data_IF_002926248985
#
_entry.id   IF_002926248985
#
_cell.length_a   1.000
_cell.length_b   1.000
_cell.length_c   1.000
_cell.angle_alpha   90.00
_cell.angle_beta   90.00
_cell.angle_gamma   90.00
#
_symmetry.space_group_name_H-M   'P 1'
#
loop_
_entity.id
_entity.type
_entity.pdbx_description
1 polymer ?
#
# COMPACT_ATOMS: atom_id res chain seq x y z
N UNK A 1 40.25 36.86 41.49
CA UNK A 1 39.79 36.52 40.57
C UNK A 1 38.33 35.32 40.67
N UNK A 2 37.60 35.59 41.33
CA UNK A 2 36.96 34.08 41.94
C UNK A 2 35.90 34.03 41.16
N UNK A 3 35.61 33.21 40.42
CA UNK A 3 34.70 32.50 39.79
C UNK A 3 33.48 32.14 40.37
N UNK A 4 32.51 32.69 40.24
CA UNK A 4 31.44 32.56 41.16
C UNK A 4 31.10 30.37 40.94
N UNK A 5 30.81 29.85 41.66
CA UNK A 5 30.03 27.94 41.72
C UNK A 5 28.92 28.24 40.75
N UNK A 6 27.90 29.14 41.22
CA UNK A 6 26.81 29.10 40.63
C UNK A 6 26.51 29.06 38.76
N UNK A 7 27.62 29.28 38.12
CA UNK A 7 27.46 30.02 36.96
C UNK A 7 28.12 28.63 36.18
N UNK A 8 29.07 28.22 36.71
CA UNK A 8 29.85 26.55 36.42
C UNK A 8 28.65 25.29 36.40
N UNK A 9 27.50 25.15 36.99
CA UNK A 9 26.43 24.06 36.89
C UNK A 9 25.83 24.81 35.52
N UNK A 10 25.32 26.25 35.66
CA UNK A 10 24.73 26.35 34.33
C UNK A 10 24.97 25.92 32.85
N UNK A 11 26.16 26.27 33.35
CA UNK A 11 27.11 25.88 32.05
C UNK A 11 27.07 24.52 31.39
N UNK A 12 27.60 23.64 32.36
CA UNK A 12 27.56 22.62 32.49
C UNK A 12 26.02 21.93 31.93
N UNK A 13 24.81 22.54 32.38
CA UNK A 13 23.73 21.66 32.10
C UNK A 13 23.14 22.37 30.93
N UNK A 14 23.70 23.53 30.40
CA UNK A 14 23.34 23.87 28.79
C UNK A 14 24.47 23.30 27.84
N UNK A 15 25.53 22.33 28.00
CA UNK A 15 26.13 21.54 27.04
C UNK A 15 25.80 19.80 26.97
N UNK A 16 24.77 19.85 27.85
CA UNK A 16 24.47 18.39 28.18
C UNK A 16 23.20 17.96 27.28
N UNK A 17 21.99 19.37 26.58
CA UNK A 17 20.89 18.90 25.84
C UNK A 17 21.28 18.88 24.59
N UNK A 18 22.61 18.92 24.55
CA UNK A 18 23.10 19.61 22.63
C UNK A 18 23.13 18.06 21.57
N UNK A 19 23.92 16.83 22.43
CA UNK A 19 24.06 15.59 22.47
C UNK A 19 22.75 14.51 21.73
N UNK A 20 21.59 15.26 22.56
CA UNK A 20 20.39 13.85 22.04
C UNK A 20 19.67 14.45 20.94
N UNK A 21 20.04 15.38 19.99
CA UNK A 21 19.51 15.37 18.79
C UNK A 21 19.76 14.65 17.21
N UNK A 22 21.02 14.16 17.47
CA UNK A 22 21.32 13.33 16.65
C UNK A 22 19.97 11.87 15.90
N UNK A 23 19.10 12.62 15.05
CA UNK A 23 18.14 10.99 14.64
C UNK A 23 18.86 10.49 13.78
N UNK A 24 19.03 9.03 13.83
CA UNK A 24 19.87 7.95 12.78
C UNK A 24 19.02 8.57 11.55
N UNK A 25 20.33 8.53 10.53
CA UNK A 25 19.85 8.66 8.94
C UNK A 25 18.31 7.71 8.75
N UNK A 26 17.51 7.99 8.32
CA UNK A 26 16.34 7.54 8.01
C UNK A 26 16.82 7.09 6.22
N UNK A 27 16.94 5.26 6.18
CA UNK A 27 17.31 4.14 5.69
C UNK A 27 15.85 4.70 4.04
N UNK A 28 16.81 4.79 2.90
CA UNK A 28 15.93 5.06 2.12
C UNK A 28 15.91 4.40 0.67
N UNK A 29 16.57 3.11 1.05
CA UNK A 29 16.50 2.42 0.07
C UNK A 29 15.93 1.21 -0.41
N UNK A 30 15.39 1.13 -1.62
CA UNK A 30 14.43 0.29 -2.34
C UNK A 30 14.43 -0.86 -2.06
N UNK A 31 12.87 -1.78 -2.13
CA UNK A 31 13.39 -3.32 -2.45
C UNK A 31 13.66 -3.70 -3.57
N UNK A 32 13.94 -4.97 -3.60
CA UNK A 32 14.43 -5.94 -4.64
C UNK A 32 13.42 -6.07 -5.08
N UNK A 33 12.91 -6.98 -6.40
CA UNK A 33 11.47 -7.32 -6.86
C UNK A 33 11.42 -8.79 -5.90
N UNK A 34 12.66 -9.40 -5.34
CA UNK A 34 12.43 -10.64 -4.65
C UNK A 34 11.77 -9.93 -3.46
N UNK A 35 12.15 -9.24 -2.31
CA UNK A 35 11.71 -8.34 -1.52
C UNK A 35 10.44 -8.54 -1.73
N UNK A 36 9.94 -7.71 -2.30
CA UNK A 36 8.34 -6.99 -2.79
C UNK A 36 7.57 -8.56 -2.64
N UNK A 37 8.12 -9.30 -3.26
CA UNK A 37 7.15 -10.71 -4.32
C UNK A 37 7.05 -11.91 -2.50
N UNK A 38 8.27 -11.94 -1.73
CA UNK A 38 8.04 -12.42 -0.30
C UNK A 38 6.94 -11.62 0.64
N UNK A 39 6.59 -10.52 0.44
CA UNK A 39 5.30 -9.87 1.09
C UNK A 39 4.26 -10.46 1.35
N UNK A 40 3.80 -10.67 -0.67
CA UNK A 40 2.36 -11.13 -1.43
C UNK A 40 2.49 -12.78 -1.71
N UNK A 41 3.24 -13.60 -0.69
CA UNK A 41 3.80 -14.98 -1.04
C UNK A 41 1.92 -16.08 -1.01
N UNK A 42 1.17 -15.64 -1.65
CA UNK A 42 0.21 -16.56 -1.47
C UNK A 42 -0.49 -17.36 -2.99
N UNK A 43 0.62 -16.82 -4.26
CA UNK A 43 0.94 -17.49 -5.27
C UNK A 43 0.08 -17.10 -6.45
N UNK A 44 -0.56 -16.10 -6.36
CA UNK A 44 -1.88 -15.03 -6.92
C UNK A 44 -0.60 -14.33 -7.88
N UNK A 45 0.29 -13.44 -7.12
CA UNK A 45 1.19 -12.29 -7.53
C UNK A 45 1.96 -12.84 -8.93
N UNK A 46 1.89 -12.97 -9.82
CA UNK A 46 2.83 -13.00 -10.74
C UNK A 46 4.16 -12.47 -10.70
N UNK A 47 4.18 -11.31 -10.45
CA UNK A 47 5.08 -10.42 -10.63
C UNK A 47 5.55 -9.06 -9.83
N UNK A 48 6.53 -8.83 -9.14
CA UNK A 48 6.49 -7.47 -8.42
C UNK A 48 8.00 -6.63 -8.84
N UNK A 49 8.34 -5.63 -9.08
CA UNK A 49 9.32 -5.05 -9.77
C UNK A 49 9.04 -3.37 -8.82
N UNK A 50 10.13 -2.78 -8.86
CA UNK A 50 10.40 -1.32 -8.59
C UNK A 50 10.33 -0.54 -9.57
N UNK A 51 9.16 0.49 -10.15
CA UNK A 51 9.53 1.43 -11.22
C UNK A 51 9.73 2.86 -10.26
N UNK A 52 10.58 3.70 -10.82
CA UNK A 52 11.20 4.51 -10.31
C UNK A 52 10.73 4.31 -8.80
N UNK A 53 9.94 5.32 -7.71
CA UNK A 53 10.22 4.54 -6.44
C UNK A 53 8.66 4.04 -5.76
N UNK A 54 8.40 3.45 -6.98
CA UNK A 54 6.87 2.45 -6.85
C UNK A 54 7.10 1.18 -6.83
N UNK A 55 6.62 0.41 -5.56
CA UNK A 55 6.19 -1.02 -5.83
C UNK A 55 5.27 -1.59 -6.86
N UNK A 56 5.44 -2.04 -7.73
CA UNK A 56 4.69 -2.62 -8.59
C UNK A 56 4.30 -4.12 -8.74
N UNK A 57 2.91 -4.79 -8.75
CA UNK A 57 2.90 -5.47 -7.78
C UNK A 57 1.65 -6.00 -9.03
N UNK A 58 1.96 -7.02 -10.13
CA UNK A 58 1.17 -7.98 -11.21
C UNK A 58 0.57 -8.67 -10.51
N UNK A 59 -1.07 -9.27 -10.73
CA UNK A 59 -1.78 -10.19 -10.34
C UNK A 59 -2.64 -10.79 -11.08
N UNK A 60 -2.61 -12.02 -10.99
CA UNK A 60 -3.36 -12.76 -12.43
C UNK A 60 -4.74 -12.71 -11.46
N UNK A 61 -5.78 -11.92 -12.17
CA UNK A 61 -7.48 -12.34 -11.95
C UNK A 61 -7.90 -13.11 -12.76
N UNK A 62 -8.80 -13.99 -12.59
CA UNK A 62 -9.53 -15.30 -12.72
C UNK A 62 -10.60 -14.63 -13.83
N UNK A 63 -10.36 -14.65 -15.90
CA UNK A 63 -11.24 -14.30 -16.43
C UNK A 63 -13.00 -15.04 -16.24
N UNK A 64 -12.78 -16.21 -15.43
CA UNK A 64 -14.24 -16.65 -15.20
C UNK A 64 -15.37 -16.02 -14.04
N UNK A 65 -14.21 -15.10 -12.88
CA UNK A 65 -14.90 -14.45 -12.09
C UNK A 65 -15.21 -13.14 -12.41
N UNK A 66 -14.65 -12.64 -13.76
CA UNK A 66 -14.75 -11.41 -14.33
C UNK A 66 -16.09 -11.72 -15.37
N UNK A 67 -16.14 -12.71 -15.62
CA UNK A 67 -17.64 -12.90 -16.78
C UNK A 67 -18.76 -13.37 -15.78
N UNK A 68 -18.80 -13.75 -14.72
CA UNK A 68 -19.29 -14.01 -13.61
C UNK A 68 -19.99 -13.01 -12.67
N UNK A 69 -19.14 -11.68 -12.62
CA UNK A 69 -19.37 -10.94 -11.63
C UNK A 69 -19.46 -9.41 -12.22
N UNK A 70 -19.05 -9.20 -13.71
CA UNK A 70 -19.30 -8.29 -14.46
C UNK A 70 -18.51 -7.30 -14.05
N UNK A 71 -18.35 -5.87 -14.15
CA UNK A 71 -17.46 -4.51 -14.15
C UNK A 71 -17.19 -4.91 -12.52
N UNK A 72 -18.01 -5.10 -11.48
CA UNK A 72 -17.87 -4.74 -9.94
C UNK A 72 -16.75 -5.85 -9.66
N UNK A 73 -16.18 -6.97 -10.26
CA UNK A 73 -15.31 -7.93 -10.03
C UNK A 73 -14.21 -7.83 -11.26
N UNK A 74 -14.34 -6.68 -11.93
CA UNK A 74 -13.25 -6.14 -13.11
C UNK A 74 -12.52 -5.38 -12.01
N UNK A 75 -13.13 -4.58 -10.79
CA UNK A 75 -13.03 -3.14 -10.72
C UNK A 75 -12.02 -3.64 -9.29
N UNK A 76 -12.61 -4.76 -8.45
CA UNK A 76 -12.53 -4.95 -7.19
C UNK A 76 -11.55 -5.08 -7.16
N UNK A 77 -9.99 -6.50 -7.74
CA UNK A 77 -9.18 -6.96 -7.94
C UNK A 77 -8.06 -6.33 -7.60
N UNK A 78 -7.71 -5.34 -8.00
CA UNK A 78 -6.38 -4.17 -6.92
C UNK A 78 -6.56 -4.13 -5.57
N UNK A 79 -7.76 -3.74 -5.15
CA UNK A 79 -8.14 -3.05 -3.83
C UNK A 79 -8.04 -4.32 -3.17
N UNK A 80 -8.52 -5.68 -3.28
CA UNK A 80 -7.70 -7.04 -2.55
C UNK A 80 -6.72 -6.97 -2.25
N UNK A 81 -5.85 -6.65 -2.95
CA UNK A 81 -4.29 -6.98 -2.98
C UNK A 81 -3.44 -5.82 -2.16
N UNK A 82 -4.04 -4.30 -2.35
CA UNK A 82 -3.65 -3.14 -1.62
C UNK A 82 -4.21 -3.04 -0.62
N UNK A 83 -5.41 -3.33 0.01
CA UNK A 83 -5.61 -3.30 1.28
C UNK A 83 -5.00 -4.47 2.24
N UNK A 84 -4.15 -4.54 1.90
CA UNK A 84 -3.31 -5.85 3.25
C UNK A 84 -2.42 -5.21 3.81
N UNK A 85 -2.52 -6.17 5.07
CA UNK A 85 -1.31 -5.96 5.83
C UNK A 85 -0.02 -6.17 5.38
N UNK A 86 0.19 -6.78 4.32
CA UNK A 86 1.37 -7.07 3.79
C UNK A 86 1.80 -5.60 2.86
N UNK A 87 0.94 -4.91 1.91
CA UNK A 87 1.52 -3.76 2.09
C UNK A 87 1.51 -2.83 3.00
N UNK A 88 1.17 -2.45 3.82
CA UNK A 88 1.52 -1.75 5.05
C UNK A 88 2.71 -2.09 5.48
N UNK A 89 3.07 -3.10 6.00
CA UNK A 89 4.54 -3.39 6.28
C UNK A 89 5.21 -3.46 4.86
N UNK A 90 5.03 -3.71 4.15
CA UNK A 90 6.17 -2.97 2.93
C UNK A 90 6.34 -1.48 2.66
N UNK A 91 5.02 -0.59 3.29
CA UNK A 91 5.15 0.57 2.46
C UNK A 91 6.15 1.35 4.36
N UNK A 92 6.40 0.54 5.49
CA UNK A 92 7.07 0.77 6.77
C UNK A 92 8.46 0.14 6.25
N UNK A 93 8.61 -1.05 6.06
CA UNK A 93 9.74 -1.74 5.96
C UNK A 93 10.97 -0.93 5.04
N UNK A 94 10.34 -0.36 3.93
CA UNK A 94 10.92 0.54 2.92
C UNK A 94 10.18 1.90 2.88
N UNK A 95 10.81 2.80 3.81
CA UNK A 95 10.71 4.43 3.86
C UNK A 95 10.67 5.09 2.46
N UNK A 96 12.12 4.86 1.43
CA UNK A 96 12.24 5.11 0.43
C UNK A 96 10.91 5.12 -0.86
N UNK A 97 9.69 4.41 -0.22
CA UNK A 97 8.41 3.59 -1.49
C UNK A 97 7.98 5.28 -1.23
N UNK A 98 7.44 5.60 -2.51
CA UNK A 98 6.33 6.00 -2.68
C UNK A 98 4.91 6.27 -2.80
N UNK A 99 4.76 4.84 -3.01
CA UNK A 99 3.77 3.78 -2.64
C UNK A 99 3.75 2.53 -3.41
N UNK A 100 2.66 1.93 -3.70
CA UNK A 100 2.08 0.51 -3.87
C UNK A 100 1.50 0.74 -5.34
N UNK A 101 1.54 0.52 -6.16
CA UNK A 101 0.55 -0.05 -7.28
C UNK A 101 0.24 -1.40 -7.68
N UNK A 102 -0.90 -1.84 -7.44
CA UNK A 102 -0.93 -3.27 -8.30
C UNK A 102 -1.79 -3.26 -9.30
N UNK A 103 -1.15 -4.18 -10.40
CA UNK A 103 -1.81 -4.43 -11.47
C UNK A 103 -2.71 -5.80 -11.56
N UNK A 104 -4.10 -5.79 -11.97
CA UNK A 104 -4.53 -6.88 -12.61
C UNK A 104 -4.72 -7.23 -13.95
N UNK A 105 -4.17 -8.61 -14.01
CA UNK A 105 -4.49 -8.67 -15.56
C UNK A 105 -4.98 -10.21 -15.76
N UNK A 106 -5.31 -10.86 -17.31
CA UNK A 106 -5.81 -12.06 -17.23
C UNK A 106 -4.59 -13.04 -17.07
N UNK A 107 -4.88 -14.05 -17.61
CA UNK A 107 -3.57 -15.02 -17.87
C UNK A 107 -2.87 -15.17 -19.18
N UNK A 108 -4.03 -14.64 -20.27
CA UNK A 108 -3.31 -13.76 -21.29
C UNK A 108 -2.19 -12.31 -21.41
N UNK A 109 -2.27 -11.71 -20.15
CA UNK A 109 -1.39 -10.72 -19.67
C UNK A 109 -2.08 -9.46 -20.30
N UNK A 110 -3.57 -9.23 -20.48
CA UNK A 110 -3.87 -8.09 -20.51
C UNK A 110 -4.52 -7.69 -19.68
N UNK A 111 -4.37 -6.14 -19.48
CA UNK A 111 -4.36 -6.12 -18.00
C UNK A 111 -5.90 -5.37 -17.79
N UNK A 112 -6.25 -5.43 -17.01
CA UNK A 112 -7.69 -5.37 -16.27
C UNK A 112 -7.64 -3.71 -15.70
N UNK A 113 -7.24 -3.71 -14.55
CA UNK A 113 -7.14 -2.63 -13.76
C UNK A 113 -5.99 -2.08 -13.21
N UNK A 114 -5.31 -1.05 -13.24
CA UNK A 114 -4.30 -0.47 -12.41
C UNK A 114 -4.46 0.43 -11.16
N UNK A 115 -3.82 0.31 -9.82
CA UNK A 115 -4.27 1.10 -8.93
C UNK A 115 -3.14 1.55 -8.14
N UNK A 116 -2.73 2.99 -7.75
CA UNK A 116 -1.73 2.93 -6.92
C UNK A 116 -2.28 3.58 -5.57
N UNK A 117 -1.71 3.17 -4.80
CA UNK A 117 -1.89 4.20 -3.20
C UNK A 117 -0.56 4.56 -3.14
N UNK A 118 -0.50 5.86 -2.86
CA UNK A 118 0.40 6.69 -2.22
C UNK A 118 0.87 6.39 -1.34
N UNK A 119 2.16 6.72 -0.48
CA UNK A 119 2.75 6.39 0.58
C UNK A 119 1.52 7.11 1.68
N UNK A 120 1.72 8.18 1.35
CA UNK A 120 1.39 8.98 1.91
C UNK A 120 -0.36 9.11 2.60
N UNK A 121 -1.01 9.01 1.78
CA UNK A 121 -2.61 8.60 1.36
C UNK A 121 -3.34 8.24 2.67
N UNK A 122 -2.65 7.25 3.51
CA UNK A 122 -3.95 6.51 4.24
C UNK A 122 -3.02 6.61 5.71
N UNK A 123 -3.07 7.26 6.61
CA UNK A 123 -3.33 7.48 8.02
C UNK A 123 -3.76 6.16 9.00
N UNK A 124 -2.60 5.56 10.67
CA UNK A 124 -2.89 4.49 10.47
C UNK A 124 -4.34 4.19 11.08
N UNK A 125 -4.97 4.98 11.10
CA UNK A 125 -6.80 5.01 11.48
C UNK A 125 -7.49 4.68 9.83
N UNK A 126 -7.03 5.18 8.75
CA UNK A 126 -7.42 5.30 7.63
C UNK A 126 -7.20 3.67 7.06
N UNK A 127 -5.84 3.28 7.58
CA UNK A 127 -5.47 1.81 7.82
C UNK A 127 -6.06 0.75 8.01
N UNK A 128 -6.60 0.68 9.41
CA UNK A 128 -7.66 0.00 9.99
C UNK A 128 -8.77 -0.61 9.48
N UNK A 129 -9.13 0.96 8.94
CA UNK A 129 -10.58 0.69 8.23
C UNK A 129 -10.30 0.32 6.90
N UNK A 130 -9.30 0.39 6.23
CA UNK A 130 -9.28 -0.30 4.60
C UNK A 130 -8.83 -1.60 4.71
N UNK A 131 -8.33 -2.21 5.81
CA UNK A 131 -8.08 -3.38 6.57
C UNK A 131 -9.70 -4.50 6.78
N UNK A 132 -10.23 -3.67 7.41
CA UNK A 132 -11.41 -3.73 7.83
C UNK A 132 -12.51 -4.25 6.34
N UNK A 133 -12.45 -3.07 5.33
CA UNK A 133 -13.45 -3.36 4.34
C UNK A 133 -12.81 -4.26 3.83
N UNK A 134 -11.97 -4.44 3.24
CA UNK A 134 -11.23 -5.05 2.39
C UNK A 134 -11.09 -6.92 3.17
N UNK A 135 -10.99 -7.07 4.16
CA UNK A 135 -11.26 -8.13 4.73
C UNK A 135 -12.85 -8.58 4.59
N UNK A 136 -13.91 -7.83 5.14
CA UNK A 136 -15.42 -8.28 4.61
C UNK A 136 -15.28 -8.19 3.27
N UNK A 137 -15.37 -7.74 2.46
CA UNK A 137 -14.76 -8.27 0.98
C UNK A 137 -14.30 -9.44 0.53
N UNK A 138 -13.10 -9.42 1.41
CA UNK A 138 -12.20 -11.05 0.81
C UNK A 138 -13.37 -12.23 0.95
N UNK A 139 -13.75 -12.39 2.49
CA UNK A 139 -14.68 -13.27 3.54
C UNK A 139 -16.12 -13.28 2.39
N UNK A 140 -16.85 -12.32 2.62
CA UNK A 140 -18.28 -12.47 1.94
C UNK A 140 -18.72 -11.61 1.08
N UNK A 141 -17.69 -11.28 -0.25
CA UNK A 141 -18.09 -10.76 -1.16
C UNK A 141 -18.66 -11.08 -1.86
N UNK A 142 -18.43 -12.51 -2.51
CA UNK A 142 -19.16 -13.43 -3.36
C UNK A 142 -20.67 -13.49 -3.04
N UNK A 143 -21.16 -13.35 -1.63
CA UNK A 143 -22.38 -13.77 -1.22
C UNK A 143 -23.68 -12.65 -0.95
N UNK A 144 -22.57 -11.50 -0.64
CA UNK A 144 -22.85 -9.87 -0.49
C UNK A 144 -22.20 -8.77 -1.17
N UNK A 145 -22.72 -8.61 -2.30
CA UNK A 145 -22.31 -7.27 -3.40
C UNK A 145 -21.62 -6.24 -2.67
N UNK A 146 -22.32 -5.93 -1.92
CA UNK A 146 -22.46 -4.62 -1.48
C UNK A 146 -20.86 -4.29 -0.66
N UNK A 147 -20.51 -5.41 -0.10
CA UNK A 147 -18.97 -5.35 0.60
C UNK A 147 -17.69 -5.15 -1.10
N UNK A 148 -18.31 -5.45 -2.04
CA UNK A 148 -17.44 -5.47 -3.22
C UNK A 148 -17.53 -3.66 -3.29
N UNK A 149 -18.88 -3.50 -3.73
CA UNK A 149 -19.12 -2.07 -3.88
C UNK A 149 -18.48 -0.94 -2.99
N UNK A 150 -19.03 -1.25 -1.30
CA UNK A 150 -18.06 -0.56 -0.58
C UNK A 150 -16.21 -0.63 -0.58
N UNK A 151 -15.94 -1.82 -1.07
CA UNK A 151 -14.35 -1.80 -1.34
C UNK A 151 -13.57 -0.80 -2.23
N UNK A 152 -15.04 -1.05 -3.23
CA UNK A 152 -14.27 -0.21 -4.80
C UNK A 152 -14.66 1.26 -4.51
N UNK A 153 -15.48 1.81 -3.71
CA UNK A 153 -16.03 3.08 -3.19
C UNK A 153 -14.83 3.82 -2.70
N UNK A 154 -14.47 3.05 -1.76
CA UNK A 154 -13.43 3.47 -0.63
C UNK A 154 -12.08 3.32 -1.31
N UNK A 155 -11.80 2.53 -2.13
CA UNK A 155 -10.59 2.48 -2.57
C UNK A 155 -10.38 3.95 -3.45
N UNK A 156 -11.62 3.80 -4.63
CA UNK A 156 -11.49 5.24 -5.84
C UNK A 156 -11.51 6.50 -5.00
N UNK A 157 -11.75 6.23 -3.56
CA UNK A 157 -11.67 7.62 -3.20
C UNK A 157 -10.27 8.05 -1.89
N UNK A 158 -9.60 7.07 -2.18
CA UNK A 158 -8.12 6.77 -1.59
C UNK A 158 -6.84 6.40 -2.90
N UNK A 159 -7.49 6.45 -3.85
CA UNK A 159 -5.96 6.09 -4.79
C UNK A 159 -6.75 6.18 -5.91
N UNK A 160 -5.44 6.45 -6.67
CA UNK A 160 -5.38 7.03 -8.52
C UNK A 160 -5.71 5.18 -8.95
N UNK A 161 -6.61 5.17 -9.76
CA UNK A 161 -6.97 4.03 -10.82
C UNK A 161 -7.08 4.38 -12.15
N UNK A 162 -7.05 3.29 -12.65
CA UNK A 162 -7.18 2.93 -14.39
C UNK A 162 -8.07 1.81 -14.26
N UNK A 163 -8.90 2.05 -14.99
CA UNK A 163 -9.59 0.49 -15.13
C UNK A 163 -9.68 0.16 -16.92
N UNK A 164 -9.46 -1.27 -17.65
CA UNK A 164 -9.59 -0.72 -18.99
C UNK A 164 -11.28 -1.43 -19.35
N UNK A 165 -11.48 0.10 -19.93
CA UNK A 165 -13.34 0.47 -20.25
C UNK A 165 -13.67 -1.66 -21.11
N UNK A 166 -13.19 -2.21 -21.75
CA UNK A 166 -13.12 -3.72 -22.08
C UNK A 166 -13.96 -4.13 -21.28
N UNK A 167 -13.60 -4.35 -19.77
CA UNK A 167 -13.90 -4.88 -18.90
C UNK A 167 -14.97 -4.49 -17.92
N UNK A 168 -15.01 -2.87 -17.71
CA UNK A 168 -15.91 -2.12 -16.73
C UNK A 168 -17.47 -1.66 -17.65
N UNK A 169 -17.17 -1.57 -19.00
CA UNK A 169 -18.53 -1.08 -19.86
C UNK A 169 -19.65 -2.53 -19.48
N UNK A 170 -20.86 -1.75 -18.76
CA UNK A 170 -22.14 -2.70 -19.18
C UNK A 170 -21.77 -3.00 -20.49
N UNK A 171 -22.14 -4.00 -21.32
CA UNK A 171 -22.88 -4.71 -22.32
C UNK A 171 -24.16 -4.90 -22.03
#
# INVERSE_FOLDING_TARGET
MYLEPNRLLAVLFALAFMVAGCTEPTDFTLPTSEEITRYYGSGTVLEAEVRGNVAVVTVQQSAAQIRKGGSLWAKVGPYIYLFTEETFELLQDFPGLGGVRVKTQTAGGSEIASVILPREELTGVLWRRSLNIAGRARLNGTEQITLIEDLIEWGEGHTDFDYNPRYVQRR
#
